data_IF_413539297475
#
_entry.id   IF_413539297475
#
_cell.length_a   1.000
_cell.length_b   1.000
_cell.length_c   1.000
_cell.angle_alpha   90.00
_cell.angle_beta   90.00
_cell.angle_gamma   90.00
#
_symmetry.space_group_name_H-M   'P 1'
#
loop_
_entity.id
_entity.type
_entity.pdbx_description
1 polymer ?
#
# COMPACT_ATOMS: atom_id res chain seq x y z
N UNK A 1 21.98 24.83 -5.62
CA UNK A 1 23.13 24.05 -5.22
C UNK A 1 23.47 23.16 -6.12
N UNK A 2 24.19 23.45 -7.61
CA UNK A 2 24.23 22.64 -8.17
C UNK A 2 25.78 21.36 -7.74
N UNK A 3 25.66 21.38 -6.40
CA UNK A 3 26.38 20.53 -5.46
C UNK A 3 25.92 19.12 -5.12
N UNK A 4 24.19 19.25 -5.18
CA UNK A 4 23.55 17.66 -4.44
C UNK A 4 23.60 17.17 -5.57
N UNK A 5 23.88 16.31 -6.46
CA UNK A 5 23.23 15.26 -7.03
C UNK A 5 21.79 14.26 -6.46
N UNK A 6 21.67 14.19 -5.38
CA UNK A 6 20.41 13.66 -4.69
C UNK A 6 19.54 14.72 -4.17
N UNK A 7 19.66 15.53 -4.38
CA UNK A 7 18.46 16.57 -4.37
C UNK A 7 17.26 16.46 -5.36
N UNK A 8 15.81 15.98 -4.51
CA UNK A 8 14.77 15.31 -5.37
C UNK A 8 14.63 16.69 -6.30
N UNK A 9 13.74 16.86 -7.36
CA UNK A 9 13.36 18.19 -8.09
C UNK A 9 12.31 18.14 -7.52
N UNK A 10 11.71 19.68 -6.68
CA UNK A 10 10.77 20.13 -5.88
C UNK A 10 9.62 19.88 -7.10
N UNK A 11 8.77 19.25 -6.92
CA UNK A 11 7.44 19.10 -7.40
C UNK A 11 6.40 20.40 -6.79
N UNK A 12 6.01 21.47 -8.06
CA UNK A 12 4.99 22.30 -6.87
C UNK A 12 3.53 22.28 -7.86
N UNK A 13 2.85 21.92 -7.11
CA UNK A 13 1.03 21.83 -7.85
C UNK A 13 0.72 23.68 -7.60
N UNK A 14 0.54 24.03 -8.46
CA UNK A 14 0.25 25.06 -9.25
C UNK A 14 -1.70 24.89 -9.25
N UNK A 15 -2.02 25.56 -7.79
CA UNK A 15 -3.80 25.76 -7.74
C UNK A 15 -3.93 26.67 -9.33
N UNK A 16 -4.21 26.39 -10.11
CA UNK A 16 -4.40 27.60 -11.27
C UNK A 16 -6.03 27.76 -12.10
N UNK A 17 -6.76 28.61 -12.15
CA UNK A 17 -8.16 28.25 -12.87
C UNK A 17 -7.66 27.77 -14.30
N UNK A 18 -9.08 27.39 -15.21
CA UNK A 18 -9.25 27.06 -15.68
C UNK A 18 -9.12 27.37 -17.33
N UNK A 19 -9.19 28.76 -17.18
CA UNK A 19 -9.22 29.99 -17.76
C UNK A 19 -7.24 30.01 -18.24
N UNK A 20 -6.83 29.90 -17.22
CA UNK A 20 -5.23 29.83 -17.14
C UNK A 20 -4.56 29.04 -17.76
N UNK A 21 -5.00 27.55 -17.16
CA UNK A 21 -4.55 26.01 -17.86
C UNK A 21 -4.31 26.61 -19.57
N UNK A 22 -5.96 27.05 -20.01
CA UNK A 22 -6.32 26.68 -21.63
C UNK A 22 -5.37 27.75 -22.15
N UNK A 23 -5.22 28.95 -21.60
CA UNK A 23 -4.70 29.94 -22.12
C UNK A 23 -2.50 29.48 -22.48
N UNK A 24 -2.02 28.39 -21.35
CA UNK A 24 -0.85 28.31 -21.16
C UNK A 24 -1.04 26.96 -22.23
N UNK A 25 -1.90 25.95 -22.33
CA UNK A 25 -1.61 24.89 -23.37
C UNK A 25 -2.20 25.61 -25.07
N UNK A 26 -3.10 26.25 -24.86
CA UNK A 26 -3.08 27.17 -25.96
C UNK A 26 -2.14 28.01 -26.85
N UNK A 27 -1.01 28.09 -26.11
CA UNK A 27 0.12 29.30 -26.36
C UNK A 27 1.12 28.73 -27.22
N UNK A 28 1.02 29.43 -28.64
CA UNK A 28 1.99 29.55 -29.44
C UNK A 28 2.95 30.02 -29.69
N UNK A 29 3.73 30.39 -28.32
CA UNK A 29 4.87 31.17 -28.06
C UNK A 29 5.49 30.58 -26.96
N UNK A 30 6.65 30.52 -26.76
CA UNK A 30 7.44 30.07 -25.74
C UNK A 30 6.85 30.91 -24.22
N UNK A 31 6.45 29.90 -23.40
CA UNK A 31 5.86 31.20 -22.10
C UNK A 31 7.47 31.27 -21.61
N UNK A 32 7.14 32.43 -20.61
CA UNK A 32 8.55 32.40 -19.57
C UNK A 32 7.43 32.69 -18.13
N UNK A 33 8.11 31.56 -17.19
CA UNK A 33 7.06 31.66 -15.94
C UNK A 33 8.74 32.21 -14.94
N UNK A 34 8.16 32.63 -14.32
CA UNK A 34 9.03 32.90 -12.66
C UNK A 34 8.40 32.34 -11.48
N UNK A 35 8.90 31.38 -10.59
CA UNK A 35 8.75 31.14 -9.38
C UNK A 35 9.67 31.37 -8.23
N UNK A 36 9.24 32.42 -6.98
CA UNK A 36 9.61 32.10 -5.91
C UNK A 36 9.48 31.47 -4.72
N UNK A 37 9.81 31.07 -4.31
CA UNK A 37 10.35 30.28 -3.17
C UNK A 37 11.11 30.56 -1.82
N UNK A 38 10.22 30.90 -1.02
CA UNK A 38 10.41 31.43 0.63
C UNK A 38 11.41 30.74 1.32
N UNK A 39 11.55 29.63 0.36
CA UNK A 39 12.54 28.42 1.57
C UNK A 39 11.39 27.88 2.19
N UNK A 40 12.02 26.08 2.34
CA UNK A 40 11.21 25.37 3.12
C UNK A 40 11.50 25.21 4.58
N UNK A 41 10.54 25.42 5.59
CA UNK A 41 10.35 25.23 6.91
C UNK A 41 10.71 23.82 7.02
N UNK A 42 11.95 23.38 7.26
CA UNK A 42 11.79 21.64 7.94
C UNK A 42 11.49 21.75 9.78
N UNK A 43 10.45 21.06 10.30
CA UNK A 43 10.16 20.84 11.48
C UNK A 43 10.35 19.27 11.39
N UNK A 44 11.37 18.84 12.46
CA UNK A 44 11.42 17.57 12.54
C UNK A 44 10.48 16.89 13.58
N UNK A 45 9.61 16.33 12.34
CA UNK A 45 8.43 15.35 13.29
C UNK A 45 8.63 13.72 13.38
N UNK A 46 9.06 13.25 14.63
CA UNK A 46 9.45 12.02 14.79
C UNK A 46 7.51 11.28 14.44
N UNK A 47 7.95 10.44 13.52
CA UNK A 47 6.12 9.16 13.18
C UNK A 47 7.10 7.77 13.71
N UNK A 48 6.28 6.84 13.80
CA UNK A 48 7.01 5.31 14.17
C UNK A 48 5.86 4.62 13.51
N UNK A 49 6.72 3.68 12.86
CA UNK A 49 6.46 2.68 12.37
C UNK A 49 5.53 1.62 13.42
N UNK A 50 4.32 0.43 14.19
CA UNK A 50 4.16 -0.47 14.81
C UNK A 50 4.49 -1.75 13.94
N UNK A 51 5.54 -2.36 14.68
CA UNK A 51 5.50 -3.95 14.54
C UNK A 51 5.28 -4.84 15.66
N UNK A 52 5.04 -6.17 14.93
CA UNK A 52 4.49 -7.18 16.30
C UNK A 52 5.19 -8.42 15.03
N UNK A 53 5.82 -9.12 16.25
CA UNK A 53 6.28 -10.45 15.59
C UNK A 53 4.92 -11.29 16.26
N UNK A 54 4.56 -13.09 15.19
CA UNK A 54 3.80 -13.71 15.75
C UNK A 54 4.77 -15.47 15.41
N UNK A 55 4.94 -16.10 16.59
CA UNK A 55 5.75 -16.71 16.31
C UNK A 55 4.73 -18.15 15.18
N UNK A 56 5.83 -18.44 14.34
CA UNK A 56 5.15 -19.95 13.61
C UNK A 56 4.82 -21.12 14.54
N UNK A 57 4.46 -22.24 13.86
CA UNK A 57 3.86 -23.13 14.46
C UNK A 57 4.97 -24.32 14.29
N UNK A 58 5.46 -24.42 12.78
CA UNK A 58 6.51 -25.06 12.04
C UNK A 58 7.93 -24.91 12.72
N UNK A 59 8.32 -25.67 13.36
CA UNK A 59 10.15 -25.43 13.81
C UNK A 59 11.28 -25.29 12.58
N UNK A 60 10.53 -26.03 11.46
CA UNK A 60 11.93 -25.64 10.70
C UNK A 60 11.57 -24.35 10.18
N UNK A 61 10.39 -23.87 9.83
CA UNK A 61 10.26 -22.46 9.48
C UNK A 61 9.38 -21.46 9.84
N UNK A 62 9.77 -21.56 11.51
CA UNK A 62 9.36 -20.62 12.37
C UNK A 62 10.39 -19.11 12.36
N UNK A 63 11.60 -19.51 11.35
CA UNK A 63 12.67 -18.44 11.24
C UNK A 63 12.65 -17.65 9.90
N UNK A 64 11.83 -17.97 9.32
CA UNK A 64 10.88 -17.35 8.03
C UNK A 64 9.84 -16.85 8.72
N UNK A 65 10.02 -15.51 7.72
CA UNK A 65 8.63 -14.64 7.98
C UNK A 65 7.71 -14.15 6.85
N UNK A 66 7.01 -14.22 6.56
CA UNK A 66 5.51 -13.38 6.13
C UNK A 66 5.27 -12.14 6.49
N UNK A 67 5.55 -11.11 6.34
CA UNK A 67 5.66 -9.30 6.76
C UNK A 67 4.25 -8.76 5.71
N UNK A 68 3.48 -8.45 7.19
CA UNK A 68 1.92 -8.19 6.58
C UNK A 68 1.81 -6.41 6.54
N UNK A 69 1.55 -5.22 6.02
CA UNK A 69 1.70 -4.47 6.12
C UNK A 69 0.54 -3.55 5.74
N UNK A 70 0.19 -2.64 6.24
CA UNK A 70 -0.92 -1.47 6.11
C UNK A 70 0.09 -0.28 6.69
N UNK A 71 -0.46 0.80 5.47
CA UNK A 71 -0.03 2.03 6.28
C UNK A 71 -1.63 2.57 7.18
N UNK A 72 -1.04 3.50 8.36
CA UNK A 72 -2.20 3.66 9.43
C UNK A 72 -2.29 5.03 9.50
N UNK A 73 -1.27 6.09 8.70
CA UNK A 73 -1.81 7.33 8.24
C UNK A 73 -2.33 7.71 6.89
N UNK A 74 -2.98 9.09 7.01
CA UNK A 74 -3.44 9.26 5.89
C UNK A 74 -3.30 10.90 5.74
N UNK A 75 -3.80 11.90 4.70
CA UNK A 75 -3.80 13.25 4.36
C UNK A 75 -3.62 13.88 5.37
N UNK A 76 -4.47 13.99 6.20
CA UNK A 76 -4.60 14.79 7.57
C UNK A 76 -5.74 15.74 7.65
N UNK A 77 -5.41 17.28 8.33
CA UNK A 77 -6.55 17.97 8.14
C UNK A 77 -5.96 19.54 8.02
N UNK A 78 -7.51 19.63 7.13
CA UNK A 78 -7.32 21.19 6.37
C UNK A 78 -6.75 21.38 5.41
N UNK A 79 -5.61 22.02 4.92
CA UNK A 79 -4.70 22.36 3.78
C UNK A 79 -3.86 21.12 3.87
N UNK A 80 -4.05 20.15 4.54
CA UNK A 80 -3.20 18.82 4.62
C UNK A 80 -3.38 17.76 3.56
N UNK A 81 -5.05 17.76 3.57
CA UNK A 81 -5.56 16.94 3.22
C UNK A 81 -5.55 17.02 1.62
N UNK A 82 -5.20 17.92 1.09
CA UNK A 82 -5.53 18.21 -0.52
C UNK A 82 -6.40 18.29 -1.32
N UNK A 83 -7.69 18.04 -0.53
CA UNK A 83 -9.12 17.81 -1.24
C UNK A 83 -9.90 19.13 -0.60
N UNK A 84 -11.23 19.13 -0.87
CA UNK A 84 -11.78 20.59 -0.60
C UNK A 84 -12.35 19.90 1.24
N UNK A 85 -12.67 21.40 1.97
CA UNK A 85 -12.49 21.05 3.13
C UNK A 85 -13.78 21.86 3.64
N UNK A 86 -14.34 22.01 4.80
CA UNK A 86 -15.15 23.30 5.13
C UNK A 86 -14.55 23.32 6.86
N UNK A 87 -14.57 24.77 7.34
CA UNK A 87 -13.88 24.71 8.86
C UNK A 87 -15.24 24.18 9.91
N UNK A 88 -15.99 23.25 9.26
CA UNK A 88 -16.98 22.20 10.20
C UNK A 88 -16.57 20.78 9.74
N UNK A 89 -16.28 20.36 8.82
CA UNK A 89 -15.43 19.03 8.09
C UNK A 89 -13.95 19.45 7.34
N UNK A 90 -13.08 19.42 8.21
CA UNK A 90 -12.07 19.73 7.89
C UNK A 90 -10.75 18.43 8.26
N UNK A 91 -11.50 17.29 8.86
CA UNK A 91 -10.64 16.03 9.20
C UNK A 91 -11.01 14.62 7.67
N UNK A 92 -10.02 14.40 7.35
CA UNK A 92 -9.79 13.66 6.03
C UNK A 92 -9.87 12.34 7.42
N UNK A 93 -10.82 11.70 7.49
CA UNK A 93 -10.61 10.34 8.11
C UNK A 93 -10.05 9.14 7.75
N UNK A 94 -9.87 9.28 6.25
CA UNK A 94 -8.98 7.77 6.02
C UNK A 94 -9.62 6.04 6.18
N UNK A 95 -11.17 6.28 6.43
CA UNK A 95 -11.67 5.25 6.31
C UNK A 95 -11.39 4.08 5.89
N UNK A 96 -11.61 4.31 4.25
CA UNK A 96 -11.53 3.56 3.06
C UNK A 96 -9.77 3.36 3.21
N UNK A 97 -9.43 4.45 2.80
CA UNK A 97 -7.53 4.42 3.06
C UNK A 97 -6.88 5.50 3.96
N UNK A 98 -6.60 4.40 5.09
CA UNK A 98 -6.48 2.94 4.80
C UNK A 98 -6.76 2.40 5.92
N UNK A 99 -8.12 2.72 6.52
CA UNK A 99 -8.96 2.36 7.68
C UNK A 99 -9.16 0.95 7.19
N UNK A 100 -9.42 0.51 6.67
CA UNK A 100 -9.95 -1.34 5.94
C UNK A 100 -8.68 -1.76 6.00
N UNK A 101 -7.39 -1.41 5.28
CA UNK A 101 -6.21 -2.40 5.64
C UNK A 101 -5.68 -2.51 6.99
N UNK A 102 -5.92 -0.98 7.91
CA UNK A 102 -5.12 -1.51 8.91
C UNK A 102 -6.11 -2.06 10.11
N UNK A 103 -7.39 -2.44 9.66
CA UNK A 103 -8.95 -3.34 10.33
C UNK A 103 -8.07 -5.01 9.89
N UNK A 104 -7.96 -4.94 8.39
CA UNK A 104 -7.45 -6.24 7.77
C UNK A 104 -6.31 -6.80 8.68
N UNK A 105 -5.28 -6.10 8.92
CA UNK A 105 -4.03 -5.98 9.49
C UNK A 105 -4.72 -6.73 10.87
N UNK A 106 -4.64 -6.34 11.85
CA UNK A 106 -5.27 -6.47 13.09
C UNK A 106 -6.39 -7.48 13.24
N UNK A 107 -7.14 -7.82 12.37
CA UNK A 107 -7.83 -8.76 12.30
C UNK A 107 -6.43 -10.14 12.02
N UNK A 108 -5.83 -10.00 11.24
CA UNK A 108 -4.94 -10.80 10.64
C UNK A 108 -4.55 -11.55 12.02
N UNK A 109 -3.48 -10.48 12.92
CA UNK A 109 -3.05 -10.45 13.88
C UNK A 109 -3.45 -11.21 15.16
N UNK A 110 -4.94 -10.64 14.85
CA UNK A 110 -5.83 -11.71 16.09
C UNK A 110 -5.85 -12.90 16.29
N UNK A 111 -6.54 -13.02 14.59
CA UNK A 111 -6.49 -14.71 14.30
C UNK A 111 -5.35 -15.70 13.88
N UNK A 112 -3.83 -14.84 13.67
CA UNK A 112 -2.53 -15.47 13.95
C UNK A 112 -2.15 -15.43 14.98
N UNK A 113 -2.31 -14.89 16.32
CA UNK A 113 -2.33 -15.05 17.10
C UNK A 113 -2.64 -16.59 18.64
N UNK A 114 -4.20 -16.66 17.94
CA UNK A 114 -4.83 -17.89 17.86
C UNK A 114 -4.60 -19.20 17.56
N UNK A 115 -4.37 -18.81 16.64
CA UNK A 115 -3.63 -20.09 15.54
C UNK A 115 -2.11 -19.56 14.78
N UNK A 116 -1.56 -19.88 15.37
CA UNK A 116 -0.56 -19.46 14.18
C UNK A 116 -0.01 -20.37 12.99
N UNK A 117 0.27 -19.89 12.04
CA UNK A 117 0.65 -20.92 10.40
C UNK A 117 1.62 -21.26 10.88
N UNK A 118 2.50 -21.56 9.24
CA UNK A 118 3.50 -22.82 9.43
C UNK A 118 4.94 -21.80 9.82
N UNK A 119 4.57 -20.19 9.18
CA UNK A 119 6.02 -19.42 9.12
C UNK A 119 5.27 -18.48 10.07
N UNK A 120 6.65 -17.61 10.54
CA UNK A 120 6.45 -16.50 11.53
C UNK A 120 5.96 -15.28 10.78
N UNK A 121 4.66 -14.63 11.66
CA UNK A 121 4.05 -13.35 10.93
C UNK A 121 4.87 -12.38 11.34
N UNK A 122 5.50 -11.40 10.84
CA UNK A 122 5.61 -10.04 11.07
C UNK A 122 4.12 -9.27 10.90
N UNK A 123 3.44 -8.49 11.58
CA UNK A 123 2.01 -7.53 11.61
C UNK A 123 3.55 -6.16 11.51
N UNK A 124 3.30 -5.37 10.64
CA UNK A 124 3.78 -3.60 10.50
C UNK A 124 2.45 -3.05 10.02
N UNK A 125 2.09 -1.97 10.85
CA UNK A 125 1.54 -1.03 10.60
C UNK A 125 2.62 0.26 10.03
N UNK A 126 3.06 1.14 9.33
CA UNK A 126 3.63 1.79 8.26
C UNK A 126 2.75 3.60 8.27
N UNK A 127 3.90 3.83 8.71
CA UNK A 127 3.51 5.64 8.49
C UNK A 127 3.91 6.54 7.62
N UNK A 128 3.58 7.21 7.26
CA UNK A 128 4.19 8.47 6.24
C UNK A 128 3.71 7.38 5.00
N UNK A 129 2.56 6.99 4.79
CA UNK A 129 2.76 6.27 3.56
C UNK A 129 2.39 7.24 2.18
N UNK A 130 1.26 7.85 2.85
CA UNK A 130 0.76 9.31 2.08
C UNK A 130 1.86 10.58 1.68
N UNK A 131 3.02 10.36 2.55
CA UNK A 131 3.91 11.34 2.47
C UNK A 131 5.11 10.69 1.31
N UNK A 132 5.34 9.61 0.75
CA UNK A 132 5.97 9.21 -0.41
C UNK A 132 6.58 7.55 0.57
N UNK A 133 5.80 7.14 0.91
CA UNK A 133 5.98 5.45 1.41
C UNK A 133 7.29 5.25 2.69
N UNK A 134 7.55 6.96 3.55
CA UNK A 134 8.77 6.95 4.22
C UNK A 134 8.77 5.36 5.52
N UNK A 135 7.82 5.18 5.77
CA UNK A 135 7.74 4.44 7.03
C UNK A 135 7.98 2.45 6.21
N UNK A 136 7.33 2.12 5.47
CA UNK A 136 7.79 1.12 5.20
C UNK A 136 9.35 1.07 4.06
N UNK A 137 9.55 2.05 3.53
CA UNK A 137 11.07 2.46 2.91
C UNK A 137 12.25 2.43 4.25
N UNK A 138 11.92 3.16 5.48
CA UNK A 138 12.38 3.14 6.65
C UNK A 138 12.72 1.35 7.22
N UNK A 139 11.68 0.76 7.38
CA UNK A 139 11.76 -0.53 7.45
C UNK A 139 12.60 -1.43 6.94
N UNK A 140 12.68 -1.17 5.36
CA UNK A 140 12.89 -2.07 4.33
C UNK A 140 14.29 -1.84 4.59
N UNK A 141 14.95 -0.33 5.08
CA UNK A 141 16.14 -0.39 5.35
C UNK A 141 16.95 -1.00 7.08
N UNK A 142 15.70 -0.86 7.87
CA UNK A 142 16.03 -0.97 9.13
C UNK A 142 15.43 -2.47 9.72
N UNK A 143 15.42 -3.37 9.28
CA UNK A 143 14.07 -4.82 9.42
C UNK A 143 14.64 -5.03 10.80
N UNK A 144 13.12 -5.46 11.46
CA UNK A 144 13.49 -6.19 12.59
C UNK A 144 14.35 -7.10 12.89
N UNK A 145 14.29 -8.35 11.73
CA UNK A 145 14.99 -9.63 11.36
C UNK A 145 15.87 -9.73 9.99
N UNK A 146 16.82 -10.22 10.09
CA UNK A 146 17.47 -10.12 8.51
C UNK A 146 16.78 -10.04 7.03
N UNK A 147 16.71 -9.30 6.46
CA UNK A 147 15.61 -9.05 5.52
C UNK A 147 15.86 -10.78 4.58
N UNK A 148 16.36 -11.51 4.69
CA UNK A 148 16.68 -12.82 3.78
C UNK A 148 15.93 -13.94 4.44
N UNK A 149 15.45 -13.41 5.62
CA UNK A 149 14.41 -14.20 6.32
C UNK A 149 13.01 -13.99 6.12
N UNK A 150 13.05 -12.99 5.50
CA UNK A 150 11.66 -12.39 4.99
C UNK A 150 11.05 -13.03 3.46
N UNK A 151 10.69 -13.67 3.49
CA UNK A 151 10.13 -14.53 2.32
C UNK A 151 8.91 -14.09 1.57
N UNK A 152 8.37 -12.97 1.85
CA UNK A 152 6.93 -12.41 1.60
C UNK A 152 6.44 -11.42 1.78
N UNK A 153 6.09 -10.44 1.56
CA UNK A 153 5.57 -8.77 1.63
C UNK A 153 3.81 -8.94 1.52
N UNK A 154 3.14 -9.13 1.74
CA UNK A 154 1.79 -9.23 2.03
C UNK A 154 0.90 -7.73 2.08
N UNK A 155 1.01 -6.91 1.39
CA UNK A 155 0.60 -5.55 1.69
C UNK A 155 -0.85 -5.22 1.74
N UNK A 156 -1.63 -4.71 2.36
CA UNK A 156 -2.78 -4.46 1.79
C UNK A 156 -3.44 -2.94 2.82
N UNK A 157 -3.96 -2.15 1.10
CA UNK A 157 -3.95 -0.92 0.80
C UNK A 157 -5.23 -0.63 -0.51
N UNK A 158 -5.73 0.49 -0.24
CA UNK A 158 -6.55 0.83 -1.11
C UNK A 158 -6.99 2.06 -0.95
N UNK A 159 -7.65 2.37 -2.38
CA UNK A 159 -8.82 3.93 -2.66
C UNK A 159 -9.97 3.62 -2.34
N UNK A 160 -10.43 2.03 -1.40
CA UNK A 160 -11.31 1.95 -1.58
C UNK A 160 -12.07 0.65 -2.71
N UNK A 161 -13.37 0.60 -2.67
CA UNK A 161 -14.22 -0.27 -3.32
C UNK A 161 -15.17 0.59 -4.04
N UNK A 162 -15.69 -0.27 -5.77
CA UNK A 162 -16.40 0.23 -6.19
C UNK A 162 -17.44 -1.59 -6.66
N UNK A 163 -17.12 -2.64 -6.27
CA UNK A 163 -17.53 -3.85 -6.19
C UNK A 163 -17.31 -4.38 -5.04
N UNK A 164 -18.56 -4.43 -4.31
CA UNK A 164 -18.57 -5.64 -2.78
C UNK A 164 -18.26 -6.85 -3.22
N UNK A 165 -18.72 -7.45 -4.54
CA UNK A 165 -18.28 -8.89 -5.05
C UNK A 165 -16.72 -9.10 -5.52
N UNK A 166 -15.71 -8.57 -5.26
CA UNK A 166 -14.62 -8.24 -5.81
C UNK A 166 -13.46 -8.08 -5.01
N UNK A 167 -12.50 -8.63 -4.65
CA UNK A 167 -11.22 -7.80 -4.41
C UNK A 167 -10.45 -7.45 -5.38
N UNK A 168 -9.40 -6.63 -5.33
CA UNK A 168 -8.02 -6.32 -6.57
C UNK A 168 -6.69 -6.99 -5.70
N UNK A 169 -6.10 -6.98 -6.87
CA UNK A 169 -4.35 -7.29 -6.02
C UNK A 169 -3.53 -6.10 -6.89
N UNK A 170 -2.36 -5.48 -6.67
CA UNK A 170 -1.65 -4.60 -7.43
C UNK A 170 -0.68 -6.06 -7.25
N UNK A 171 0.57 -6.40 -8.22
CA UNK A 171 1.49 -7.02 -8.53
C UNK A 171 0.56 -8.66 -8.39
N UNK A 172 -0.59 -9.09 -8.85
CA UNK A 172 -1.14 -9.99 -9.48
C UNK A 172 -0.11 -10.85 -10.77
N UNK A 173 -0.24 -12.69 -10.40
CA UNK A 173 1.00 -12.60 -11.59
C UNK A 173 2.47 -12.77 -11.42
N UNK A 174 2.67 -12.27 -10.04
CA UNK A 174 4.71 -11.47 -10.40
C UNK A 174 5.34 -12.81 -9.40
N UNK A 175 4.48 -13.40 -8.03
CA UNK A 175 4.91 -13.90 -7.44
C UNK A 175 4.57 -15.15 -7.38
N UNK A 176 3.87 -15.76 -7.48
CA UNK A 176 3.45 -17.02 -7.65
C UNK A 176 2.34 -17.38 -6.76
N UNK A 177 1.31 -16.53 -6.51
CA UNK A 177 0.99 -17.12 -5.13
C UNK A 177 -0.97 -16.52 -5.84
N UNK A 178 -1.08 -16.88 -6.96
CA UNK A 178 -2.87 -16.48 -7.24
C UNK A 178 -3.39 -17.84 -6.56
N UNK A 179 -2.50 -19.15 -6.75
CA UNK A 179 -3.84 -19.56 -6.28
C UNK A 179 -4.09 -19.65 -4.66
N UNK A 180 -3.42 -18.79 -3.63
CA UNK A 180 -3.17 -18.77 -2.64
C UNK A 180 -4.28 -17.57 -2.73
N UNK A 181 -4.56 -16.98 -3.41
CA UNK A 181 -5.23 -15.56 -3.38
C UNK A 181 -6.64 -15.99 -4.06
N UNK A 182 -6.75 -16.94 -5.32
CA UNK A 182 -7.90 -17.55 -5.95
C UNK A 182 -8.78 -18.23 -4.83
N UNK A 183 -8.33 -19.06 -3.68
CA UNK A 183 -8.30 -20.01 -2.90
C UNK A 183 -9.47 -19.06 -1.57
N UNK A 184 -8.97 -17.89 -1.86
CA UNK A 184 -9.16 -16.80 -0.53
C UNK A 184 -10.66 -16.04 -1.12
N UNK A 185 -10.31 -15.56 -2.66
CA UNK A 185 -11.62 -15.36 -3.43
C UNK A 185 -12.84 -16.19 -3.15
N UNK A 186 -12.42 -17.40 -3.47
CA UNK A 186 -13.57 -18.41 -4.08
C UNK A 186 -14.30 -18.54 -2.12
N UNK A 187 -13.84 -18.30 -1.50
CA UNK A 187 -14.78 -18.49 0.10
C UNK A 187 -15.85 -17.47 -0.02
N UNK A 188 -16.14 -16.13 -0.98
CA UNK A 188 -17.01 -15.73 -0.90
C UNK A 188 -17.75 -15.06 -2.42
N UNK A 189 -17.35 -15.55 -3.53
CA UNK A 189 -17.17 -15.54 -4.88
C UNK A 189 -17.33 -14.77 -4.89
N UNK A 190 -15.94 -14.21 -4.63
CA UNK A 190 -15.33 -12.43 -5.23
C UNK A 190 -14.74 -12.88 -6.70
N UNK A 191 -14.83 -11.86 -7.62
CA UNK A 191 -14.07 -11.49 -8.56
C UNK A 191 -12.94 -11.31 -8.24
N UNK A 192 -11.46 -11.70 -8.74
CA UNK A 192 -10.34 -11.15 -9.09
C UNK A 192 -10.41 -9.87 -9.97
N UNK A 193 -10.18 -9.15 -9.64
CA UNK A 193 -9.21 -7.88 -10.69
C UNK A 193 -7.99 -7.52 -10.32
N UNK A 194 -7.09 -8.45 -11.39
CA UNK A 194 -5.87 -8.24 -11.46
C UNK A 194 -5.23 -6.74 -11.77
N UNK A 195 -4.40 -6.15 -11.55
CA UNK A 195 -3.79 -4.89 -11.77
C UNK A 195 -4.80 -3.94 -12.43
N UNK A 196 -5.53 -3.59 -11.98
CA UNK A 196 -7.09 -2.45 -12.29
C UNK A 196 -6.54 -0.99 -12.88
N UNK A 197 -6.62 -0.06 -13.30
CA UNK A 197 -5.96 1.00 -14.33
C UNK A 197 -4.85 1.20 -13.83
N UNK A 198 -4.30 0.44 -14.74
CA UNK A 198 -2.54 0.07 -14.93
C UNK A 198 -1.92 0.87 -15.26
N UNK A 199 -2.83 1.48 -15.86
CA UNK A 199 -2.40 3.45 -16.41
C UNK A 199 -1.63 4.36 -15.05
N UNK A 200 -2.33 3.95 -14.43
CA UNK A 200 -2.09 4.70 -12.89
C UNK A 200 -0.83 4.41 -12.21
N UNK A 201 -0.28 2.52 -12.49
CA UNK A 201 1.11 2.54 -11.85
C UNK A 201 0.88 2.31 -10.37
N UNK A 202 -0.40 1.56 -9.80
CA UNK A 202 -0.82 1.37 -8.86
C UNK A 202 0.64 0.76 -7.69
N UNK A 203 1.00 -0.34 -8.69
CA UNK A 203 1.81 -1.27 -7.71
C UNK A 203 2.75 -0.20 -7.03
N UNK A 204 3.54 0.45 -7.84
CA UNK A 204 4.67 1.39 -7.53
C UNK A 204 4.47 2.72 -6.64
N UNK A 205 2.93 2.85 -5.85
CA UNK A 205 2.63 3.81 -5.33
C UNK A 205 2.25 3.17 -4.26
N UNK A 206 2.23 1.78 -3.52
CA UNK A 206 1.95 1.44 -2.07
C UNK A 206 3.12 0.77 -1.71
N UNK A 207 3.10 0.20 0.09
CA UNK A 207 4.15 0.45 0.25
C UNK A 207 5.23 -0.89 0.37
N UNK A 208 4.12 -1.78 -0.29
CA UNK A 208 4.88 -3.22 -1.38
C UNK A 208 5.78 -3.09 -2.01
N UNK A 209 6.21 -2.20 -2.74
CA UNK A 209 7.44 -1.21 -3.39
C UNK A 209 9.09 -1.07 -2.41
N UNK A 210 8.53 -0.95 -1.47
CA UNK A 210 9.81 -0.47 -0.85
C UNK A 210 10.51 -1.94 -0.44
N UNK A 211 9.83 -2.64 -0.62
CA UNK A 211 9.76 -4.67 0.15
C UNK A 211 10.70 -5.22 -1.39
N UNK A 212 10.07 -4.72 -2.58
CA UNK A 212 10.02 -5.36 -3.66
C UNK A 212 11.70 -4.64 -4.30
N UNK A 213 11.81 -3.49 -3.84
CA UNK A 213 12.92 -2.76 -4.22
C UNK A 213 14.09 -3.55 -3.45
N UNK A 214 14.24 -4.24 -2.60
CA UNK A 214 14.78 -4.61 -2.19
C UNK A 214 15.28 -6.40 -2.13
N UNK A 215 13.96 -6.71 -2.76
CA UNK A 215 14.15 -8.19 -3.79
C UNK A 215 13.28 -9.26 -2.97
N UNK A 216 12.51 -8.52 -2.28
CA UNK A 216 11.14 -9.44 -1.07
C UNK A 216 10.33 -9.37 -2.00
N UNK A 217 9.59 -10.57 -2.41
CA UNK A 217 8.66 -10.86 -3.32
C UNK A 217 7.41 -10.02 -2.47
N UNK A 218 6.58 -9.38 -3.27
CA UNK A 218 5.26 -8.44 -2.82
C UNK A 218 4.56 -7.66 -4.13
N UNK A 219 2.77 -8.61 -2.68
CA UNK A 219 1.91 -8.01 -3.77
C UNK A 219 0.85 -7.00 -2.80
N UNK A 220 -0.03 -6.28 -3.37
CA UNK A 220 -0.87 -5.38 -2.47
C UNK A 220 -1.93 -6.16 -3.10
N UNK A 221 -2.49 -6.75 -1.92
CA UNK A 221 -3.85 -7.24 -1.63
C UNK A 221 -5.17 -6.03 -1.61
N UNK A 222 -5.74 -6.19 -2.24
CA UNK A 222 -6.97 -4.43 -1.60
C UNK A 222 -8.33 -4.80 -2.09
N UNK A 223 -9.37 -3.94 -1.84
CA UNK A 223 -10.66 -3.90 -2.11
C UNK A 223 -11.50 -3.98 -3.49
N UNK A 224 -12.02 -4.32 -3.36
CA UNK A 224 -12.45 -4.67 -5.11
C UNK A 224 -13.14 -3.42 -5.95
N UNK A 225 -11.84 -2.89 -6.52
CA UNK A 225 -11.24 -1.71 -6.87
C UNK A 225 -11.19 -1.98 -8.70
N UNK A 226 -12.43 -1.16 -9.48
CA UNK A 226 -12.11 -1.94 -11.01
C UNK A 226 -11.52 -1.38 -11.70
N UNK A 227 -11.92 0.11 -11.13
CA UNK A 227 -10.81 1.80 -12.15
C UNK A 227 -11.53 3.35 -11.07
N UNK A 228 -10.79 4.21 -11.60
CA UNK A 228 -11.03 5.22 -10.82
C UNK A 228 -12.11 6.02 -10.68
N UNK A 229 -13.22 5.67 -10.61
CA UNK A 229 -14.71 5.78 -11.21
C UNK A 229 -15.34 7.26 -10.30
N UNK A 230 -16.18 8.02 -10.50
CA UNK A 230 -16.76 8.37 -9.78
C UNK A 230 -17.11 7.97 -8.06
N UNK A 231 -17.62 6.89 -7.96
CA UNK A 231 -17.59 5.98 -6.44
C UNK A 231 -16.35 6.41 -5.80
N UNK A 232 -14.99 6.06 -6.61
CA UNK A 232 -14.16 5.83 -5.71
C UNK A 232 -13.48 7.62 -5.40
N UNK A 233 -13.79 8.26 -6.40
CA UNK A 233 -13.56 10.03 -6.07
C UNK A 233 -14.07 10.26 -5.37
N UNK A 234 -15.64 10.07 -4.74
CA UNK A 234 -15.83 10.26 -3.88
C UNK A 234 -15.24 10.89 -2.41
N UNK A 235 -14.79 9.54 -2.36
CA UNK A 235 -14.05 9.34 -1.17
C UNK A 235 -12.42 9.45 -1.44
N UNK A 236 -12.53 8.89 -2.42
CA UNK A 236 -10.33 9.05 -2.22
C UNK A 236 -9.47 10.26 -2.00
N UNK A 237 -8.89 10.51 -0.81
CA UNK A 237 -8.32 11.64 0.01
C UNK A 237 -9.68 13.06 -0.22
N UNK A 238 -10.75 12.51 0.29
CA UNK A 238 -11.83 13.32 0.59
C UNK A 238 -12.47 13.48 2.20
N UNK A 239 -12.68 14.43 2.86
CA UNK A 239 -13.71 14.46 4.25
C UNK A 239 -14.81 13.88 4.10
N UNK A 240 -15.37 13.24 2.36
CA UNK A 240 -16.33 11.96 2.93
C UNK A 240 -16.57 10.80 2.94
N UNK A 241 -14.54 10.14 2.98
CA UNK A 241 -14.48 9.22 3.33
C UNK A 241 -14.32 9.08 5.30
N UNK A 242 -15.51 8.45 5.76
CA UNK A 242 -16.23 8.62 6.57
C UNK A 242 -16.40 6.65 7.34
N UNK A 243 -16.24 6.64 8.16
CA UNK A 243 -16.46 5.07 8.53
C UNK A 243 -18.19 4.78 8.51
N UNK A 244 -18.85 5.66 8.59
CA UNK A 244 -20.31 5.23 8.44
C UNK A 244 -20.88 5.08 6.62
N UNK A 245 -19.83 5.25 5.79
CA UNK A 245 -19.66 4.61 4.13
C UNK A 245 -19.35 3.50 3.80
N UNK A 246 -18.74 2.77 4.95
CA UNK A 246 -18.38 1.38 4.99
C UNK A 246 -19.81 0.58 4.64
N UNK A 247 -19.43 -0.82 3.79
CA UNK A 247 -20.01 -1.83 3.94
C UNK A 247 -19.27 -2.77 5.09
N UNK A 248 -19.81 -2.71 6.04
CA UNK A 248 -19.11 -4.17 6.93
C UNK A 248 -19.39 -5.02 6.61
N UNK A 249 -20.42 -5.80 6.13
CA UNK A 249 -20.94 -7.28 5.67
C UNK A 249 -19.26 -7.66 4.33
N UNK A 250 -19.43 -6.55 3.79
CA UNK A 250 -18.11 -6.71 2.66
C UNK A 250 -16.34 -6.28 3.96
N UNK A 251 -16.47 -5.73 4.27
CA UNK A 251 -15.62 -5.53 5.06
C UNK A 251 -14.93 -7.05 5.81
N UNK A 252 -15.90 -7.24 6.75
CA UNK A 252 -15.80 -8.99 6.78
C UNK A 252 -15.14 -10.19 6.39
N UNK A 253 -16.00 -9.82 5.49
CA UNK A 253 -15.33 -10.64 4.17
C UNK A 253 -14.26 -10.82 3.87
N UNK A 254 -13.49 -9.42 3.72
CA UNK A 254 -12.35 -8.93 3.63
C UNK A 254 -11.33 -9.07 3.90
N UNK A 255 -11.20 -8.88 5.28
CA UNK A 255 -10.87 -8.94 5.93
C UNK A 255 -10.43 -10.73 6.34
N UNK A 256 -11.82 -11.67 6.20
CA UNK A 256 -11.13 -13.05 5.87
C UNK A 256 -10.63 -13.76 5.17
N UNK A 257 -11.10 -13.24 3.91
CA UNK A 257 -10.34 -13.53 2.56
C UNK A 257 -8.64 -12.98 2.81
N UNK A 258 -8.55 -11.49 3.36
CA UNK A 258 -6.90 -10.96 3.48
C UNK A 258 -6.04 -12.18 4.08
N UNK A 259 -6.67 -12.92 5.42
CA UNK A 259 -6.40 -13.34 6.60
C UNK A 259 -6.02 -14.75 6.03
N UNK A 260 -6.99 -15.20 5.23
CA UNK A 260 -6.52 -16.49 4.37
C UNK A 260 -5.80 -16.81 3.34
N UNK A 261 -5.97 -15.74 2.84
CA UNK A 261 -4.58 -15.75 1.80
C UNK A 261 -3.42 -15.77 2.21
N UNK A 262 -3.47 -14.79 3.11
CA UNK A 262 -1.82 -14.56 4.01
C UNK A 262 -1.33 -15.74 5.11
N UNK A 263 -2.55 -16.98 5.45
CA UNK A 263 -2.07 -17.95 5.89
C UNK A 263 -1.07 -19.00 5.05
N UNK A 264 -2.63 -19.48 3.60
CA UNK A 264 -1.96 -20.23 2.45
C UNK A 264 -0.30 -19.70 2.65
N UNK A 265 -0.02 -18.79 2.16
CA UNK A 265 0.92 -18.26 1.55
C UNK A 265 2.05 -18.95 2.61
N UNK A 266 1.59 -18.34 3.80
CA UNK A 266 2.85 -18.70 5.26
C UNK A 266 3.22 -20.54 5.08
N UNK A 267 2.15 -20.97 4.84
CA UNK A 267 1.64 -22.31 5.00
C UNK A 267 2.73 -23.38 4.40
N UNK A 268 2.67 -22.56 2.69
CA UNK A 268 3.50 -23.18 1.50
C UNK A 268 5.13 -23.77 2.27
N UNK A 269 4.90 -25.08 1.53
CA UNK A 269 6.05 -25.80 1.60
C UNK A 269 7.39 -24.77 0.97
N UNK A 270 7.53 -24.33 0.03
CA UNK A 270 8.26 -23.67 -1.13
C UNK A 270 8.18 -21.99 -1.04
N UNK A 271 9.13 -21.34 -0.66
CA UNK A 271 8.59 -19.79 -0.67
C UNK A 271 8.42 -19.43 -1.97
N UNK A 272 7.80 -18.07 -1.80
CA UNK A 272 7.29 -17.59 -3.08
C UNK A 272 8.43 -17.21 -4.00
N UNK A 273 8.44 -16.24 -5.07
CA UNK A 273 10.12 -15.72 -5.66
C UNK A 273 9.01 -15.27 -7.01
N UNK A 274 9.75 -13.97 -7.72
CA UNK A 274 9.64 -13.57 -8.78
C UNK A 274 9.59 -14.09 -9.67
N UNK A 275 8.60 -14.01 -11.13
CA UNK A 275 8.67 -15.11 -12.08
C UNK A 275 9.99 -14.45 -12.99
N UNK A 276 10.21 -15.37 -13.69
CA UNK A 276 11.59 -15.22 -14.85
C UNK A 276 11.17 -13.86 -15.30
N UNK A 277 11.96 -13.03 -15.50
CA UNK A 277 11.95 -11.47 -16.39
C UNK A 277 11.08 -10.32 -15.27
N UNK A 278 10.87 -10.62 -14.20
CA UNK A 278 10.35 -9.91 -13.34
C UNK A 278 11.27 -8.03 -12.99
N UNK A 279 10.70 -7.35 -12.93
CA UNK A 279 12.00 -6.15 -12.19
C UNK A 279 12.53 -6.25 -11.29
N UNK A 280 12.06 -7.16 -10.65
CA UNK A 280 12.87 -7.08 -9.45
C UNK A 280 13.03 -8.48 -8.97
N UNK A 281 13.20 -9.58 -9.76
CA UNK A 281 13.96 -10.85 -10.12
C UNK A 281 14.98 -10.67 -9.52
N UNK A 282 16.41 -10.03 -10.21
CA UNK A 282 17.63 -9.69 -10.31
C UNK A 282 17.74 -9.84 -8.68
N UNK A 283 17.21 -8.52 -7.96
CA UNK A 283 17.31 -7.82 -6.82
C UNK A 283 16.82 -9.50 -5.75
N UNK A 284 16.01 -9.89 -5.87
CA UNK A 284 15.72 -11.13 -5.38
C UNK A 284 16.70 -12.51 -5.71
N UNK A 285 17.33 -12.60 -6.45
CA UNK A 285 18.41 -13.56 -6.59
C UNK A 285 19.62 -12.65 -5.63
N UNK A 286 19.60 -11.82 -5.49
CA UNK A 286 21.29 -11.38 -4.92
C UNK A 286 20.81 -11.43 -2.87
N UNK A 287 19.22 -10.94 -2.76
CA UNK A 287 18.78 -11.26 -1.53
C UNK A 287 18.86 -12.47 -1.20
N UNK A 288 18.52 -13.07 -1.71
CA UNK A 288 17.94 -14.87 -1.21
C UNK A 288 19.62 -15.52 -1.69
N UNK A 289 20.72 -15.00 -2.49
CA UNK A 289 21.85 -16.08 -2.91
C UNK A 289 21.30 -17.10 -3.60
N UNK A 290 20.39 -16.73 -4.78
CA UNK A 290 20.35 -17.97 -5.48
C UNK A 290 20.77 -17.89 -6.84
#
# INVERSE_FOLDING_TARGET
NDDDPGSPIPYGFLNIDEATINSITTATKTLKGETMSEGMRISPNNSRNIGGILRGSDPELADEYLIMTAHMDHVGVGEQGGGAYTPEDSIFNGARDNGIGTIALLSAARCFAEQPPRRSIIILAVTGEELGLLGSQYYAENPLVPLEQTVYNFNVDGAGYNDVNAISTFGGGRTGVEAEVQAAADLFDFTIYNNPAPEQGLYDRSDNVSFAQKGVPAITFTEGFADFDDEIMQYYHQVSDNPNTIDYEYLRKFCVAFTYAARLIADRDERPFWIEGDKYEEAGLELYNR
#
